data_IF_396668894734
#
_entry.id   IF_396668894734
#
_cell.length_a   1.000
_cell.length_b   1.000
_cell.length_c   1.000
_cell.angle_alpha   90.00
_cell.angle_beta   90.00
_cell.angle_gamma   90.00
#
_symmetry.space_group_name_H-M   'P 1'
#
loop_
_entity.id
_entity.type
_entity.pdbx_description
1 polymer ?
#
# COMPACT_ATOMS: atom_id res chain seq x y z
N UNK A 1 23.00 19.24 -0.99
CA UNK A 1 22.10 20.11 0.31
C UNK A 1 20.76 19.42 0.08
N UNK A 2 20.40 19.12 1.25
CA UNK A 2 19.00 18.48 1.36
C UNK A 2 17.81 19.59 1.67
N UNK A 3 17.31 19.57 0.09
CA UNK A 3 15.92 20.82 0.53
C UNK A 3 15.22 20.55 1.11
N UNK A 4 14.76 20.32 2.33
CA UNK A 4 13.63 19.70 2.93
C UNK A 4 14.19 19.33 4.82
N UNK A 5 13.52 19.44 5.62
CA UNK A 5 13.54 18.90 6.98
C UNK A 5 13.16 18.03 6.73
N UNK A 6 14.70 17.02 7.48
CA UNK A 6 14.52 15.73 7.59
C UNK A 6 13.63 14.95 8.94
N UNK A 7 13.20 15.30 9.68
CA UNK A 7 12.37 15.36 11.08
C UNK A 7 10.99 16.18 10.29
N UNK A 8 9.58 14.96 9.77
CA UNK A 8 9.02 15.50 9.64
C UNK A 8 8.15 15.61 10.85
N UNK A 9 8.63 15.56 12.33
CA UNK A 9 7.68 15.70 13.70
C UNK A 9 6.68 14.70 13.70
N UNK A 10 5.82 14.96 13.91
CA UNK A 10 4.37 13.48 14.30
C UNK A 10 4.08 12.59 13.15
N UNK A 11 4.05 13.23 11.76
CA UNK A 11 3.44 13.12 10.74
C UNK A 11 4.56 11.77 10.35
N UNK A 12 3.80 10.74 9.36
CA UNK A 12 4.65 9.84 9.03
C UNK A 12 5.35 10.47 7.58
N UNK A 13 6.73 9.54 7.30
CA UNK A 13 7.18 9.83 6.26
C UNK A 13 6.69 9.60 4.99
N UNK A 14 6.71 10.24 3.73
CA UNK A 14 5.92 9.84 2.89
C UNK A 14 6.56 8.70 2.05
N UNK A 15 6.14 7.46 1.15
CA UNK A 15 7.17 7.15 0.03
C UNK A 15 7.78 7.90 -1.03
N UNK A 16 7.59 9.18 -1.22
CA UNK A 16 8.81 10.35 -2.03
C UNK A 16 9.83 11.21 -1.35
N UNK A 17 9.83 10.65 0.29
CA UNK A 17 10.81 10.85 1.37
C UNK A 17 11.68 9.94 1.83
N UNK A 18 11.49 8.57 0.99
CA UNK A 18 12.21 7.55 1.62
C UNK A 18 13.91 8.12 1.56
N UNK A 19 14.58 8.75 0.56
CA UNK A 19 16.03 9.39 1.04
C UNK A 19 16.31 10.35 2.39
N UNK A 20 14.92 10.38 2.87
CA UNK A 20 15.26 11.16 4.17
C UNK A 20 14.85 9.98 5.19
N UNK A 21 14.82 9.11 5.31
CA UNK A 21 14.26 7.72 5.89
C UNK A 21 15.48 6.88 6.16
N UNK A 22 16.00 6.98 6.98
CA UNK A 22 17.30 5.64 7.21
C UNK A 22 17.62 5.37 8.69
N UNK A 23 18.54 4.33 8.74
CA UNK A 23 18.55 3.69 10.30
C UNK A 23 17.63 2.31 10.44
N UNK A 24 16.57 1.90 9.68
CA UNK A 24 15.58 0.75 9.56
C UNK A 24 15.85 -0.24 8.77
N UNK A 25 16.83 0.02 7.92
CA UNK A 25 16.97 -1.14 6.55
C UNK A 25 16.80 -2.78 6.94
N UNK A 26 17.32 -3.01 8.47
CA UNK A 26 17.06 -4.28 9.14
C UNK A 26 15.29 -4.26 9.67
N UNK A 27 14.63 -3.53 9.80
CA UNK A 27 12.91 -4.02 9.78
C UNK A 27 12.26 -3.88 8.73
N UNK A 28 12.91 -3.06 7.65
CA UNK A 28 12.19 -3.50 6.24
C UNK A 28 12.89 -4.29 5.70
N UNK A 29 14.10 -5.65 5.65
CA UNK A 29 14.30 -6.35 5.15
C UNK A 29 13.36 -7.65 5.43
N UNK A 30 13.77 -7.51 7.27
CA UNK A 30 12.10 -8.15 7.86
C UNK A 30 10.96 -8.34 7.23
N UNK A 31 9.83 -7.30 7.13
CA UNK A 31 9.16 -6.83 6.59
C UNK A 31 8.95 -7.87 5.19
N UNK A 32 10.27 -7.28 4.28
CA UNK A 32 9.99 -8.40 2.60
C UNK A 32 10.00 -9.07 3.10
N UNK A 33 10.74 -9.79 3.95
CA UNK A 33 11.10 -11.39 3.80
C UNK A 33 9.40 -11.69 3.94
N UNK A 34 9.28 -11.26 5.36
CA UNK A 34 7.40 -11.88 5.71
C UNK A 34 6.76 -11.64 5.00
N UNK A 35 6.52 -10.34 4.20
CA UNK A 35 5.86 -10.24 3.04
C UNK A 35 5.36 -11.06 1.69
N UNK A 36 6.90 -11.55 1.40
CA UNK A 36 6.69 -13.00 0.20
C UNK A 36 6.40 -14.20 1.07
N UNK A 37 6.60 -14.28 2.22
CA UNK A 37 6.04 -15.69 2.58
C UNK A 37 4.38 -15.85 2.75
N UNK A 38 4.08 -14.49 2.94
CA UNK A 38 2.24 -14.33 3.27
C UNK A 38 1.67 -13.29 2.79
N UNK A 39 0.62 -13.37 3.26
CA UNK A 39 -0.38 -12.61 2.26
C UNK A 39 -1.03 -11.47 3.28
N UNK A 40 -0.93 -11.86 4.41
CA UNK A 40 -0.86 -10.49 5.25
C UNK A 40 0.28 -10.62 6.50
N UNK A 41 0.21 -8.97 6.17
CA UNK A 41 0.94 -8.72 7.53
C UNK A 41 0.67 -7.31 8.27
N UNK A 42 0.42 -7.83 9.82
CA UNK A 42 0.35 -6.73 10.21
C UNK A 42 1.61 -5.90 10.85
N UNK A 43 1.40 -4.63 11.14
CA UNK A 43 2.96 -3.58 11.57
C UNK A 43 2.13 -3.03 13.26
N UNK A 44 2.75 -3.65 14.38
CA UNK A 44 2.07 -2.94 15.55
C UNK A 44 3.22 -2.15 16.04
N UNK A 45 2.66 -1.70 17.30
CA UNK A 45 3.14 -0.93 17.75
C UNK A 45 2.79 0.45 18.69
N UNK A 46 3.47 0.85 19.44
CA UNK A 46 3.11 2.22 20.13
C UNK A 46 3.04 3.26 18.97
N UNK A 47 1.97 4.32 19.62
CA UNK A 47 1.90 5.25 18.63
C UNK A 47 3.12 6.34 18.78
N UNK A 48 3.77 6.85 17.53
CA UNK A 48 4.94 7.66 17.37
C UNK A 48 5.80 6.61 17.50
N UNK A 49 5.78 5.39 17.34
CA UNK A 49 7.17 4.45 16.97
C UNK A 49 7.74 4.58 15.23
N UNK A 50 7.05 5.41 14.78
CA UNK A 50 7.29 4.98 12.99
C UNK A 50 6.79 3.60 12.63
N UNK A 51 5.39 3.59 12.66
CA UNK A 51 5.25 2.40 11.69
C UNK A 51 4.77 2.67 10.32
N UNK A 52 4.05 3.78 10.32
CA UNK A 52 3.80 4.65 8.93
C UNK A 52 4.71 4.73 8.51
N UNK A 53 6.14 5.89 8.86
CA UNK A 53 7.15 5.78 8.15
C UNK A 53 7.75 4.33 7.64
N UNK A 54 8.24 3.87 8.34
CA UNK A 54 8.65 2.11 7.93
C UNK A 54 8.17 1.89 7.11
N UNK A 55 6.81 1.95 6.95
CA UNK A 55 5.81 0.76 5.30
C UNK A 55 6.05 2.23 4.62
N UNK A 56 5.51 3.60 4.63
CA UNK A 56 5.63 4.07 3.28
C UNK A 56 6.60 4.18 3.11
N UNK A 57 7.96 5.08 3.59
CA UNK A 57 8.76 5.60 3.18
C UNK A 57 10.33 4.60 3.30
N UNK A 58 10.15 3.31 3.84
CA UNK A 58 11.38 1.97 4.24
C UNK A 58 10.63 0.92 3.17
N UNK A 59 9.45 0.27 3.44
CA UNK A 59 8.93 -1.08 2.49
C UNK A 59 8.87 -0.43 1.11
N UNK A 60 7.31 0.84 0.96
CA UNK A 60 7.15 0.43 -0.27
C UNK A 60 7.70 0.39 -1.38
N UNK A 61 8.92 1.66 -1.37
CA UNK A 61 10.39 2.41 -1.96
C UNK A 61 10.83 0.73 -2.74
N UNK A 62 11.21 0.13 -1.93
CA UNK A 62 11.38 -1.40 -1.63
C UNK A 62 11.00 -2.12 -2.91
N UNK A 63 9.40 -2.81 -2.56
CA UNK A 63 8.67 -3.13 -3.58
C UNK A 63 8.67 -2.45 -4.58
N UNK A 64 8.52 -1.10 -4.65
CA UNK A 64 8.40 -0.54 -6.19
C UNK A 64 9.80 -0.55 -6.66
N UNK A 65 10.57 -0.82 -6.03
CA UNK A 65 11.52 -0.52 -7.06
C UNK A 65 12.54 -2.20 -7.96
N UNK A 66 11.84 -3.20 -7.11
CA UNK A 66 11.44 -4.81 -7.80
C UNK A 66 12.77 -4.95 -6.96
N UNK A 67 13.10 -5.04 -5.37
CA UNK A 67 14.24 -5.82 -5.21
C UNK A 67 13.81 -6.66 -3.79
N UNK A 68 12.57 -7.10 -4.24
CA UNK A 68 12.26 -8.31 -4.03
C UNK A 68 13.26 -9.76 -4.62
N UNK A 69 14.03 -9.93 -4.26
CA UNK A 69 14.77 -11.02 -4.95
C UNK A 69 14.01 -11.59 -6.31
N UNK A 70 14.80 -11.45 -6.93
CA UNK A 70 14.84 -12.86 -7.95
C UNK A 70 13.52 -12.89 -8.90
N UNK A 71 12.64 -12.04 -8.89
CA UNK A 71 11.51 -11.94 -9.49
C UNK A 71 10.80 -10.48 -10.00
N UNK A 72 10.76 -10.88 -11.10
CA UNK A 72 10.67 -9.47 -12.05
C UNK A 72 8.82 -9.27 -11.74
N UNK A 73 8.62 -9.74 -10.53
CA UNK A 73 6.50 -9.57 -10.44
C UNK A 73 6.59 -7.99 -9.75
N UNK A 74 5.78 -7.51 -10.86
CA UNK A 74 5.47 -6.32 -10.17
C UNK A 74 4.58 -5.90 -9.08
N UNK A 75 5.01 -5.09 -8.55
CA UNK A 75 3.92 -4.60 -7.31
C UNK A 75 3.14 -3.23 -7.48
N UNK A 76 1.56 -3.65 -7.72
CA UNK A 76 0.52 -2.54 -7.73
C UNK A 76 0.55 -2.11 -6.31
N UNK A 77 0.39 -0.64 -5.84
CA UNK A 77 0.14 -0.22 -4.45
C UNK A 77 -0.95 0.87 -4.41
N UNK A 78 -2.13 0.18 -3.51
CA UNK A 78 -3.29 0.95 -2.94
C UNK A 78 -2.95 1.53 -1.39
N UNK A 79 -3.47 2.50 -1.28
CA UNK A 79 -3.43 2.85 0.63
C UNK A 79 -4.43 3.43 0.82
N UNK A 80 -5.42 2.81 1.60
CA UNK A 80 -6.26 3.53 2.20
C UNK A 80 -6.23 3.73 4.11
N UNK A 81 -7.41 4.73 4.12
CA UNK A 81 -7.34 4.31 5.99
C UNK A 81 -9.16 4.21 5.99
N UNK A 82 -9.28 2.94 6.78
CA UNK A 82 -10.65 3.26 6.95
C UNK A 82 -12.04 3.62 7.44
N UNK A 83 -11.29 4.88 8.28
CA UNK A 83 -12.34 5.69 8.66
C UNK A 83 -13.64 5.53 8.85
N UNK A 84 -14.60 5.99 8.96
CA UNK A 84 -16.18 5.87 9.46
C UNK A 84 -16.95 5.03 8.24
N UNK A 85 -16.14 4.85 7.37
CA UNK A 85 -17.21 4.09 5.86
C UNK A 85 -16.55 3.17 5.39
N UNK A 86 -15.36 2.26 5.94
CA UNK A 86 -14.13 1.69 5.43
C UNK A 86 -14.38 0.93 3.51
N UNK A 87 -15.38 0.41 3.89
CA UNK A 87 -15.93 -0.26 2.36
C UNK A 87 -16.09 1.29 1.14
N UNK A 88 -16.43 2.13 1.38
CA UNK A 88 -16.60 3.40 0.68
C UNK A 88 -15.22 3.74 0.35
N UNK A 89 -14.34 4.00 1.73
CA UNK A 89 -13.23 4.43 1.92
C UNK A 89 -11.55 3.55 0.77
N UNK A 90 -11.92 2.37 1.11
CA UNK A 90 -11.34 1.12 0.24
C UNK A 90 -11.47 1.09 -1.47
N UNK A 91 -13.26 1.39 -1.99
CA UNK A 91 -13.43 1.44 -2.99
C UNK A 91 -13.16 2.77 -3.76
N UNK A 92 -12.52 3.86 -3.21
CA UNK A 92 -12.00 5.26 -3.67
C UNK A 92 -10.74 4.99 -3.80
N UNK A 93 -9.95 4.44 -2.76
CA UNK A 93 -8.62 4.29 -2.85
C UNK A 93 -7.92 3.49 -3.60
N UNK A 94 -9.05 2.36 -4.12
CA UNK A 94 -8.54 1.41 -5.34
C UNK A 94 -8.94 2.12 -6.19
N UNK A 95 -9.84 2.84 -6.89
CA UNK A 95 -10.00 3.42 -8.42
C UNK A 95 -9.01 4.93 -8.31
N UNK A 96 -8.80 5.93 -6.81
CA UNK A 96 -7.42 6.21 -6.58
C UNK A 96 -6.23 6.19 -7.58
N UNK A 97 -6.20 4.88 -7.15
CA UNK A 97 -5.49 4.14 -7.70
C UNK A 97 -4.83 4.05 -9.60
N UNK A 98 -6.12 4.26 -10.23
CA UNK A 98 -6.05 4.30 -11.72
C UNK A 98 -6.06 2.56 -12.41
N UNK A 99 -5.78 1.81 -10.91
CA UNK A 99 -6.11 0.23 -11.48
C UNK A 99 -6.98 -0.50 -11.96
N UNK A 100 -8.17 0.44 -11.26
CA UNK A 100 -9.57 -0.41 -11.32
C UNK A 100 -10.46 0.71 -12.03
N UNK A 101 -9.96 1.08 -13.11
CA UNK A 101 -10.71 1.65 -14.07
C UNK A 101 -10.55 3.75 -13.87
N UNK A 102 -11.37 4.44 -14.73
CA UNK A 102 -11.02 5.84 -14.82
C UNK A 102 -11.75 5.73 -13.54
N UNK A 103 -11.12 7.40 -12.55
CA UNK A 103 -11.25 7.62 -11.37
C UNK A 103 -12.54 8.58 -11.53
N UNK A 104 -13.90 8.44 -11.18
CA UNK A 104 -15.06 8.83 -11.41
C UNK A 104 -15.90 7.90 -10.46
N UNK A 105 -16.87 9.03 -9.96
CA UNK A 105 -18.12 8.27 -8.63
C UNK A 105 -18.40 7.31 -9.21
N UNK A 106 -18.93 7.08 -10.61
CA UNK A 106 -19.40 5.62 -11.00
C UNK A 106 -18.51 4.30 -10.78
N UNK A 107 -17.43 4.56 -11.02
CA UNK A 107 -16.58 3.52 -10.58
C UNK A 107 -16.26 3.23 -9.22
N UNK A 108 -16.16 4.36 -8.91
CA UNK A 108 -16.45 3.92 -7.23
C UNK A 108 -17.52 3.26 -6.35
N UNK A 109 -18.72 3.44 -7.14
CA UNK A 109 -20.19 3.04 -6.95
C UNK A 109 -20.06 1.83 -6.78
N UNK A 110 -19.99 1.14 -8.21
CA UNK A 110 -19.56 -0.76 -9.20
C UNK A 110 -18.29 -1.48 -8.28
N UNK A 111 -17.24 -0.28 -7.72
CA UNK A 111 -16.09 -1.02 -6.95
C UNK A 111 -16.71 -1.64 -5.79
N UNK A 112 -17.30 -0.28 -4.98
CA UNK A 112 -18.15 -1.03 -3.73
C UNK A 112 -19.01 -1.80 -3.69
N UNK A 113 -19.53 -1.89 -5.02
CA UNK A 113 -21.13 -2.58 -4.88
C UNK A 113 -20.00 -4.34 -4.92
N UNK A 114 -19.00 -4.16 -5.74
CA UNK A 114 -18.31 -5.85 -6.11
C UNK A 114 -17.74 -5.63 -4.51
N UNK A 115 -16.70 -5.04 -4.18
CA UNK A 115 -16.66 -5.59 -2.66
C UNK A 115 -17.30 -6.31 -1.96
N UNK A 116 -19.02 -5.72 -1.58
CA UNK A 116 -20.04 -5.92 -0.64
C UNK A 116 -20.56 -7.17 -1.01
N UNK A 117 -20.37 -7.91 -2.31
CA UNK A 117 -21.44 -8.99 -2.47
C UNK A 117 -20.86 -10.02 -1.63
N UNK A 118 -19.36 -10.11 -0.85
CA UNK A 118 -18.72 -11.66 -0.23
C UNK A 118 -17.65 -11.16 -0.11
N UNK A 119 -17.46 -11.75 1.03
CA UNK A 119 -16.41 -12.02 1.81
C UNK A 119 -14.68 -11.77 0.72
N UNK A 120 -15.04 -12.45 -0.51
CA UNK A 120 -14.05 -12.24 -1.47
C UNK A 120 -13.96 -11.08 -2.52
N UNK A 121 -14.76 -10.33 -2.70
CA UNK A 121 -15.39 -8.88 -2.96
C UNK A 121 -13.90 -8.88 -3.37
N UNK A 122 -12.80 -8.29 -2.57
CA UNK A 122 -11.39 -7.63 -3.13
C UNK A 122 -10.83 -8.25 -4.07
N UNK A 123 -11.06 -9.91 -3.76
CA UNK A 123 -10.41 -10.76 -4.93
C UNK A 123 -10.85 -10.72 -6.17
N UNK A 124 -12.57 -10.72 -6.48
CA UNK A 124 -13.19 -10.36 -7.95
C UNK A 124 -12.87 -8.80 -8.32
N UNK A 125 -12.96 -7.75 -7.06
CA UNK A 125 -12.52 -6.44 -7.79
C UNK A 125 -11.06 -6.48 -8.51
N UNK A 126 -10.13 -7.15 -7.97
CA UNK A 126 -8.84 -7.61 -8.43
C UNK A 126 -8.80 -8.35 -9.70
N UNK A 127 -9.57 -9.35 -9.76
CA UNK A 127 -9.92 -9.99 -11.38
C UNK A 127 -10.25 -9.03 -12.17
N UNK A 128 -11.38 -8.02 -12.18
CA UNK A 128 -11.88 -7.14 -13.09
C UNK A 128 -11.19 -5.93 -12.78
N UNK A 129 -10.10 -5.94 -12.68
CA UNK A 129 -9.18 -4.36 -12.46
C UNK A 129 -7.97 -4.66 -13.99
N UNK A 130 -7.41 -3.82 -14.26
CA UNK A 130 -6.65 -3.46 -15.16
C UNK A 130 -5.04 -3.63 -15.15
N UNK A 131 -5.05 -4.41 -13.75
CA UNK A 131 -3.48 -4.79 -13.49
C UNK A 131 -3.05 -6.08 -14.35
N UNK A 132 -1.98 -6.25 -14.38
CA UNK A 132 -1.06 -6.91 -15.27
C UNK A 132 -1.47 -8.20 -15.11
N UNK A 133 -1.97 -9.04 -15.77
CA UNK A 133 -1.58 -10.75 -15.08
C UNK A 133 -0.04 -11.44 -14.18
N UNK A 134 -0.06 -11.78 -13.35
CA UNK A 134 1.45 -11.96 -12.67
C UNK A 134 1.69 -10.71 -11.65
N UNK A 135 1.30 -9.63 -11.69
CA UNK A 135 1.56 -8.39 -10.73
C UNK A 135 0.86 -8.56 -9.44
N UNK A 136 1.07 -8.52 -8.27
CA UNK A 136 0.90 -8.62 -7.40
C UNK A 136 -0.02 -7.11 -6.64
N UNK A 137 -0.95 -6.95 -5.80
CA UNK A 137 -1.79 -5.93 -5.44
C UNK A 137 -1.19 -6.11 -3.64
N UNK A 138 -0.49 -5.09 -3.72
CA UNK A 138 -0.87 -4.52 -2.26
C UNK A 138 -1.22 -3.47 -1.61
N UNK A 139 -2.37 -3.87 -0.95
CA UNK A 139 -2.74 -2.68 -0.10
C UNK A 139 -2.87 -2.55 1.12
N UNK A 140 -2.11 -1.40 1.54
CA UNK A 140 -1.92 -0.59 2.30
C UNK A 140 -3.09 -0.40 3.33
N UNK A 141 -3.29 -0.53 4.87
CA UNK A 141 -4.52 0.01 5.78
C UNK A 141 -4.00 0.37 6.70
N UNK A 142 -3.97 1.85 6.99
CA UNK A 142 -3.40 2.70 7.86
C UNK A 142 -4.08 3.54 8.47
#
# INVERSE_FOLDING_TARGET
MFEGNPFPGLRPFEFDENYLFFGREEQVAQLLSRLGNTRFLAVVGASGSGKSSLVRAGLLPELHGGTMTGTSIAWELAIMRPGGDPLTNLAESLVDSGLFGEVNEENVLQTRATLSRSGLGLIEAYRQSNIEKGSNLLLLVD
#
